data_IF_508811897981
#
_entry.id   IF_508811897981
#
_cell.length_a   1.000
_cell.length_b   1.000
_cell.length_c   1.000
_cell.angle_alpha   90.00
_cell.angle_beta   90.00
_cell.angle_gamma   90.00
#
_symmetry.space_group_name_H-M   'P 1'
#
loop_
_entity.id
_entity.type
_entity.pdbx_description
1 polymer ?
#
# COMPACT_ATOMS: atom_id res chain seq x y z
N UNK A 1 23.78 75.20 -57.23
CA UNK A 1 24.02 74.19 -55.70
C UNK A 1 24.83 73.10 -55.89
N UNK A 2 26.19 72.80 -55.60
CA UNK A 2 26.50 71.66 -55.51
C UNK A 2 26.15 70.91 -54.37
N UNK A 3 25.64 69.84 -54.14
CA UNK A 3 25.30 68.99 -52.72
C UNK A 3 26.30 68.87 -52.18
N UNK A 4 27.30 69.08 -51.27
CA UNK A 4 28.41 68.69 -50.86
C UNK A 4 28.29 67.25 -50.35
N UNK A 5 29.43 66.30 -50.36
CA UNK A 5 29.58 64.80 -49.96
C UNK A 5 29.01 64.37 -48.61
N UNK A 6 29.42 65.77 -48.09
CA UNK A 6 29.05 65.44 -46.11
C UNK A 6 27.82 66.01 -46.35
N UNK A 7 26.76 66.69 -46.97
CA UNK A 7 25.29 66.68 -46.41
C UNK A 7 24.46 65.23 -47.28
N UNK A 8 25.39 64.76 -48.24
CA UNK A 8 24.52 63.36 -48.19
C UNK A 8 25.00 62.25 -47.15
N UNK A 9 26.38 62.12 -46.63
CA UNK A 9 26.83 61.93 -45.40
C UNK A 9 25.40 61.74 -44.28
N UNK A 10 25.57 62.92 -44.19
CA UNK A 10 25.04 63.04 -42.75
C UNK A 10 23.36 62.88 -42.91
N UNK A 11 22.75 62.35 -44.09
CA UNK A 11 21.12 62.28 -44.29
C UNK A 11 21.05 61.12 -44.27
N UNK A 12 21.94 60.33 -44.57
CA UNK A 12 22.31 58.61 -44.74
C UNK A 12 22.08 57.90 -43.06
N UNK A 13 23.29 58.75 -42.33
CA UNK A 13 23.71 58.43 -40.91
C UNK A 13 22.40 58.80 -39.64
N UNK A 14 21.85 60.21 -40.36
CA UNK A 14 20.57 60.77 -39.91
C UNK A 14 19.48 59.61 -39.95
N UNK A 15 19.13 59.03 -41.09
CA UNK A 15 17.96 58.06 -41.06
C UNK A 15 18.43 56.46 -40.57
N UNK A 16 19.97 56.11 -40.45
CA UNK A 16 20.07 55.05 -39.93
C UNK A 16 19.82 54.91 -38.93
N UNK A 17 20.60 56.45 -38.08
CA UNK A 17 20.42 56.74 -36.70
C UNK A 17 18.74 56.35 -35.97
N UNK A 18 17.47 56.92 -36.72
CA UNK A 18 16.19 57.28 -36.75
C UNK A 18 16.17 55.65 -36.65
N UNK A 19 16.48 54.82 -37.50
CA UNK A 19 15.64 53.26 -37.27
C UNK A 19 16.25 52.60 -36.40
N UNK A 20 17.36 52.88 -36.10
CA UNK A 20 18.49 52.59 -34.53
C UNK A 20 17.28 53.01 -33.71
N UNK A 21 17.16 54.12 -33.23
CA UNK A 21 16.10 54.35 -31.94
C UNK A 21 14.88 53.59 -32.13
N UNK A 22 14.12 53.77 -33.16
CA UNK A 22 13.01 53.17 -33.48
C UNK A 22 13.50 51.35 -32.76
N UNK A 23 14.22 50.70 -33.60
CA UNK A 23 14.71 49.38 -32.77
C UNK A 23 14.95 49.32 -31.64
N UNK A 24 15.52 50.24 -31.03
CA UNK A 24 16.09 50.53 -29.32
C UNK A 24 14.69 50.38 -28.62
N UNK A 25 13.78 51.82 -29.04
CA UNK A 25 12.67 51.97 -28.27
C UNK A 25 11.53 50.32 -28.39
N UNK A 26 11.42 49.44 -29.64
CA UNK A 26 11.06 48.53 -29.51
C UNK A 26 11.58 47.44 -28.85
N UNK A 27 12.60 47.21 -28.19
CA UNK A 27 13.67 46.32 -27.61
C UNK A 27 13.20 46.56 -25.90
N UNK A 28 12.93 48.43 -25.52
CA UNK A 28 12.88 48.16 -24.33
C UNK A 28 11.34 48.12 -23.89
N UNK A 29 10.81 48.28 -24.50
CA UNK A 29 9.29 47.98 -24.71
C UNK A 29 9.24 46.49 -24.30
N UNK A 30 9.63 45.26 -24.98
CA UNK A 30 9.60 44.23 -24.99
C UNK A 30 10.48 43.44 -23.97
N UNK A 31 11.65 44.33 -23.38
CA UNK A 31 12.45 43.98 -22.12
C UNK A 31 11.28 44.30 -20.95
N UNK A 32 10.50 45.68 -20.89
CA UNK A 32 9.70 45.69 -19.87
C UNK A 32 8.50 44.84 -19.52
N UNK A 33 7.87 44.35 -20.75
CA UNK A 33 7.31 43.14 -20.81
C UNK A 33 7.60 42.12 -20.39
N UNK A 34 8.49 41.60 -20.39
CA UNK A 34 9.00 40.45 -20.19
C UNK A 34 9.72 40.30 -18.59
N UNK A 35 10.14 41.58 -17.96
CA UNK A 35 10.17 42.06 -16.45
C UNK A 35 8.58 42.20 -15.91
N UNK A 36 7.70 42.61 -16.12
CA UNK A 36 6.51 42.34 -15.92
C UNK A 36 5.99 41.08 -16.05
N UNK A 37 6.00 40.09 -16.74
CA UNK A 37 5.92 39.01 -16.70
C UNK A 37 6.27 37.86 -15.78
N UNK A 38 7.96 38.20 -15.31
CA UNK A 38 8.89 37.67 -14.74
C UNK A 38 8.08 38.13 -12.99
N UNK A 39 7.85 39.42 -12.81
CA UNK A 39 7.58 39.38 -11.80
C UNK A 39 6.15 39.03 -11.43
N UNK A 40 5.56 38.72 -12.16
CA UNK A 40 3.95 38.03 -11.55
C UNK A 40 4.06 36.24 -11.81
N UNK A 41 5.12 36.04 -13.05
CA UNK A 41 5.30 34.37 -12.69
C UNK A 41 6.00 34.22 -10.62
N UNK A 42 7.34 35.33 -10.54
CA UNK A 42 7.92 34.81 -9.12
C UNK A 42 6.78 35.03 -8.09
N UNK A 43 5.94 36.09 -7.87
CA UNK A 43 5.26 36.16 -7.52
C UNK A 43 3.88 34.89 -7.12
N UNK A 44 3.73 34.14 -8.15
CA UNK A 44 2.85 33.14 -8.48
C UNK A 44 3.46 31.92 -7.91
N UNK A 45 4.77 31.61 -8.49
CA UNK A 45 5.69 30.68 -7.82
C UNK A 45 5.91 30.56 -6.37
N UNK A 46 6.02 31.91 -5.82
CA UNK A 46 6.18 32.21 -4.17
C UNK A 46 4.96 32.02 -3.92
N UNK A 47 4.03 32.29 -3.93
CA UNK A 47 2.54 31.61 -3.88
C UNK A 47 2.07 30.26 -3.53
N UNK A 48 2.83 29.20 -5.11
CA UNK A 48 2.69 28.00 -5.12
C UNK A 48 3.35 27.45 -3.47
N UNK A 49 4.53 28.24 -3.70
CA UNK A 49 5.55 27.26 -2.61
C UNK A 49 5.15 27.74 -1.38
N UNK A 50 4.62 28.87 -1.00
CA UNK A 50 3.58 28.98 0.38
C UNK A 50 2.61 28.04 0.23
N UNK A 51 1.97 27.99 -0.59
CA UNK A 51 0.91 26.75 -0.76
C UNK A 51 0.97 25.34 -0.48
N UNK A 52 2.15 24.85 -1.48
CA UNK A 52 3.23 23.90 -0.98
C UNK A 52 3.22 23.37 0.43
N UNK A 53 4.25 24.53 1.24
CA UNK A 53 4.49 24.43 2.31
C UNK A 53 3.38 24.12 3.70
N UNK A 54 2.56 24.66 3.40
CA UNK A 54 1.11 24.66 4.03
C UNK A 54 0.33 23.44 3.57
N UNK A 55 0.72 22.85 3.02
CA UNK A 55 -0.05 21.37 2.22
C UNK A 55 1.02 20.04 3.22
N UNK A 56 2.37 20.84 2.99
CA UNK A 56 3.23 19.92 3.34
C UNK A 56 3.29 20.13 5.53
N UNK A 57 3.02 20.99 5.53
CA UNK A 57 2.86 21.13 7.49
C UNK A 57 1.28 20.05 7.55
N UNK A 58 0.41 20.46 6.68
CA UNK A 58 -1.23 19.21 6.87
C UNK A 58 -1.03 17.81 6.55
N UNK A 59 0.36 17.69 5.57
CA UNK A 59 0.53 16.44 5.68
C UNK A 59 1.47 15.90 6.48
N UNK A 60 2.44 16.68 6.88
CA UNK A 60 3.24 16.35 8.35
C UNK A 60 2.37 15.97 10.05
N UNK A 61 1.21 16.78 9.98
CA UNK A 61 0.07 16.47 11.04
C UNK A 61 -0.80 15.51 10.72
N UNK A 62 -1.20 15.27 9.64
CA UNK A 62 -1.89 14.32 9.18
C UNK A 62 -0.78 12.89 9.40
N UNK A 63 0.36 13.00 8.90
CA UNK A 63 1.47 11.44 9.29
C UNK A 63 1.42 11.59 10.30
N UNK A 64 1.69 12.63 11.33
CA UNK A 64 2.00 12.20 13.33
C UNK A 64 0.75 11.58 13.65
N UNK A 65 -0.59 11.92 12.95
CA UNK A 65 -1.84 11.28 13.55
C UNK A 65 -2.24 10.22 13.20
N UNK A 66 -1.92 9.71 11.73
CA UNK A 66 -1.42 8.22 11.57
C UNK A 66 -0.53 7.48 12.33
N UNK A 67 0.63 7.96 12.65
CA UNK A 67 1.43 7.27 13.20
C UNK A 67 0.82 7.06 15.01
N UNK A 68 0.22 8.20 15.01
CA UNK A 68 -0.29 8.05 16.63
C UNK A 68 -1.22 7.28 16.87
N UNK A 69 -2.03 7.15 15.48
CA UNK A 69 -3.36 5.81 15.53
C UNK A 69 -2.79 4.60 15.34
N UNK A 70 -1.53 4.57 14.61
CA UNK A 70 -0.82 3.17 14.27
C UNK A 70 -0.63 2.80 15.65
N UNK A 71 0.72 3.88 16.24
CA UNK A 71 1.15 3.67 17.71
C UNK A 71 0.00 3.08 18.76
N UNK A 72 -1.24 3.51 18.23
CA UNK A 72 -2.90 3.48 19.40
C UNK A 72 -2.96 1.62 18.72
N UNK A 73 -3.42 1.55 17.66
CA UNK A 73 -3.52 0.22 17.23
C UNK A 73 -2.87 -1.29 17.73
N UNK A 74 -1.29 -0.65 17.40
CA UNK A 74 -0.49 -2.15 17.50
C UNK A 74 -0.59 -2.20 19.01
N UNK A 75 -0.61 -1.19 20.26
CA UNK A 75 -0.50 -1.63 21.49
C UNK A 75 -1.99 -2.36 21.56
N UNK A 76 -2.72 -2.08 20.68
CA UNK A 76 -4.12 -3.29 20.76
C UNK A 76 -4.15 -4.27 20.17
N UNK A 77 -3.25 -4.44 19.40
CA UNK A 77 -2.79 -5.56 18.75
C UNK A 77 -1.47 -6.89 19.04
N UNK A 78 -1.16 -6.03 20.31
CA UNK A 78 -0.42 -7.03 21.05
C UNK A 78 -1.17 -8.40 21.80
N UNK A 79 -2.39 -7.93 22.42
CA UNK A 79 -3.03 -9.17 23.28
C UNK A 79 -3.81 -9.84 21.71
N UNK A 80 -4.11 -9.57 20.89
CA UNK A 80 -4.08 -10.10 19.90
C UNK A 80 -3.06 -11.37 18.90
N UNK A 81 -2.09 -11.08 18.82
CA UNK A 81 -1.04 -11.84 18.71
C UNK A 81 -1.03 -12.81 19.57
N UNK A 82 -1.52 -12.80 20.78
CA UNK A 82 -1.50 -13.40 22.33
C UNK A 82 -2.29 -14.80 22.04
N UNK A 83 -3.90 -14.06 21.85
CA UNK A 83 -4.75 -14.80 21.53
C UNK A 83 -4.80 -15.82 20.08
N UNK A 84 -3.88 -15.30 19.14
CA UNK A 84 -3.50 -15.84 18.23
C UNK A 84 -2.53 -17.36 18.42
N UNK A 85 -1.88 -17.27 19.28
CA UNK A 85 -0.59 -18.05 19.88
C UNK A 85 -1.64 -18.80 20.34
N UNK A 86 -2.27 -18.60 21.78
CA UNK A 86 -3.17 -19.31 22.31
C UNK A 86 -4.60 -20.22 21.91
N UNK A 87 -4.91 -19.92 20.58
CA UNK A 87 -5.31 -20.42 19.56
C UNK A 87 -4.47 -21.29 18.89
N UNK A 88 -3.86 -20.86 18.47
CA UNK A 88 -2.28 -22.31 17.74
C UNK A 88 -2.69 -23.44 18.59
N UNK A 89 -2.55 -22.96 20.17
CA UNK A 89 -2.09 -24.33 20.70
C UNK A 89 -3.05 -24.97 21.31
N UNK A 90 -4.31 -23.99 21.21
CA UNK A 90 -5.54 -24.63 21.68
C UNK A 90 -6.38 -25.85 19.87
N UNK A 91 -6.10 -25.13 18.67
CA UNK A 91 -6.20 -26.34 17.88
C UNK A 91 -5.46 -27.52 17.38
N UNK A 92 -4.01 -26.86 17.96
CA UNK A 92 -3.11 -28.20 18.29
C UNK A 92 -3.44 -28.75 19.37
N UNK A 93 -3.98 -28.91 20.53
CA UNK A 93 -4.21 -29.74 21.33
C UNK A 93 -5.91 -30.60 20.91
N UNK A 94 -6.54 -29.65 20.13
CA UNK A 94 -8.03 -30.24 20.08
C UNK A 94 -7.39 -31.67 19.17
N UNK A 95 -6.52 -31.13 17.77
CA UNK A 95 -5.97 -32.02 16.66
C UNK A 95 -5.54 -33.15 17.64
N UNK A 96 -4.59 -33.14 18.75
CA UNK A 96 -4.02 -34.20 19.15
C UNK A 96 -5.08 -34.89 20.26
N UNK A 97 -5.93 -33.96 20.74
CA UNK A 97 -7.44 -35.21 21.04
C UNK A 97 -8.20 -35.68 20.55
N UNK A 98 -8.52 -35.13 19.01
CA UNK A 98 -9.46 -35.70 18.43
C UNK A 98 -8.54 -36.58 17.28
N UNK A 99 -7.11 -36.95 17.00
CA UNK A 99 -6.28 -37.91 16.93
C UNK A 99 -6.21 -38.99 18.03
N UNK A 100 -5.99 -38.91 18.83
CA UNK A 100 -5.78 -39.78 20.07
C UNK A 100 -7.75 -40.23 20.18
N UNK A 101 -8.53 -39.83 20.78
CA UNK A 101 -10.04 -40.46 20.50
C UNK A 101 -10.20 -40.87 19.41
N UNK A 102 -10.38 -40.94 17.96
CA UNK A 102 -10.17 -41.24 16.72
C UNK A 102 -8.82 -43.03 16.99
N UNK A 103 -7.88 -42.69 16.93
CA UNK A 103 -7.07 -43.77 17.01
C UNK A 103 -7.61 -44.61 18.84
N UNK A 104 -8.10 -44.42 19.66
CA UNK A 104 -9.05 -45.02 20.61
C UNK A 104 -10.51 -45.36 20.51
N UNK A 105 -11.15 -44.75 19.56
CA UNK A 105 -12.06 -45.28 19.46
C UNK A 105 -11.92 -46.51 17.90
N UNK A 106 -11.25 -46.62 17.34
CA UNK A 106 -10.80 -47.45 15.93
C UNK A 106 -10.24 -48.21 16.78
N UNK A 107 -9.32 -48.48 17.27
CA UNK A 107 -8.74 -49.49 17.78
C UNK A 107 -9.51 -50.50 18.78
N UNK A 108 -10.69 -49.19 19.68
CA UNK A 108 -11.76 -50.30 20.34
C UNK A 108 -12.63 -50.84 19.59
N UNK A 109 -12.97 -50.51 18.50
CA UNK A 109 -14.05 -50.95 17.83
C UNK A 109 -13.53 -52.03 16.89
N UNK A 110 -12.12 -52.01 16.48
CA UNK A 110 -11.40 -53.20 15.67
C UNK A 110 -11.30 -54.19 17.20
N UNK A 111 -11.09 -54.33 18.36
CA UNK A 111 -10.88 -54.95 19.49
C UNK A 111 -12.70 -55.46 19.35
N UNK A 112 -13.33 -54.75 19.52
CA UNK A 112 -14.88 -55.29 19.88
C UNK A 112 -15.61 -55.90 18.67
N UNK A 113 -14.94 -55.55 17.30
CA UNK A 113 -15.70 -56.03 16.43
C UNK A 113 -15.19 -57.24 15.87
N UNK A 114 -13.69 -57.81 16.32
CA UNK A 114 -13.35 -58.88 16.45
C UNK A 114 -13.51 -59.68 17.31
N UNK A 115 -13.84 -59.62 18.62
CA UNK A 115 -13.88 -60.40 19.69
C UNK A 115 -15.67 -60.62 19.63
N UNK A 116 -16.70 -59.61 19.09
CA UNK A 116 -18.41 -60.20 18.84
C UNK A 116 -17.99 -60.96 17.72
N UNK A 117 -17.30 -61.08 16.79
CA UNK A 117 -17.65 -61.92 15.82
C UNK A 117 -16.89 -63.19 15.84
N UNK A 118 -15.73 -63.21 16.69
CA UNK A 118 -15.13 -64.60 17.00
C UNK A 118 -16.23 -64.99 18.42
N UNK A 119 -17.00 -64.33 19.11
CA UNK A 119 -17.55 -64.85 20.23
C UNK A 119 -18.94 -65.54 19.31
N UNK A 120 -19.60 -64.25 18.64
CA UNK A 120 -20.71 -65.09 18.08
C UNK A 120 -20.92 -66.79 16.92
N UNK A 121 -19.46 -66.71 16.36
CA UNK A 121 -18.87 -67.60 15.29
C UNK A 121 -18.73 -68.84 16.27
N UNK A 122 -18.13 -68.93 18.01
CA UNK A 122 -17.90 -69.60 18.94
C UNK A 122 -18.87 -70.12 19.70
N UNK A 123 -19.53 -69.30 19.66
CA UNK A 123 -21.09 -70.23 20.10
C UNK A 123 -21.72 -70.71 19.13
N UNK A 124 -21.92 -70.22 17.91
CA UNK A 124 -22.70 -70.96 16.77
C UNK A 124 -21.94 -72.52 16.76
N UNK A 125 -20.44 -72.13 16.94
CA UNK A 125 -19.81 -73.74 16.94
C UNK A 125 -20.05 -74.77 17.95
N UNK A 126 -20.25 -74.09 19.35
CA UNK A 126 -20.36 -74.71 20.49
C UNK A 126 -21.51 -75.15 20.95
N UNK A 127 -22.51 -74.78 20.17
CA UNK A 127 -24.45 -75.00 20.20
C UNK A 127 -24.35 -75.72 19.04
N UNK A 128 -24.06 -76.15 18.26
CA UNK A 128 -23.90 -77.06 17.05
C UNK A 128 -23.36 -78.10 17.59
N UNK A 129 -22.94 -78.64 18.62
CA UNK A 129 -21.65 -79.81 18.88
C UNK A 129 -22.49 -80.45 19.82
N UNK A 130 -23.23 -79.72 20.81
CA UNK A 130 -24.30 -80.34 21.95
C UNK A 130 -25.78 -80.73 21.23
N UNK A 131 -25.89 -80.27 20.10
CA UNK A 131 -27.30 -80.51 19.75
C UNK A 131 -27.13 -81.93 19.34
N UNK A 132 -25.93 -82.53 18.77
CA UNK A 132 -25.98 -83.81 18.30
C UNK A 132 -26.21 -85.13 19.23
N UNK A 133 -26.26 -84.63 20.93
CA UNK A 133 -26.22 -86.15 21.86
C UNK A 133 -27.86 -86.37 22.11
N UNK A 134 -28.84 -85.72 21.45
CA UNK A 134 -30.51 -86.23 21.28
C UNK A 134 -31.14 -86.92 20.27
N UNK A 135 -30.40 -87.78 19.68
CA UNK A 135 -30.62 -89.09 19.23
C UNK A 135 -29.94 -89.96 18.84
#
# INVERSE_FOLDING_TARGET
MTFTFGQLAGLIAALAFLLLVIFLCAVLVKTVKIIRETQQSIKSLTSDVDSISHEVEALLAKSNDLLNDVNGKVKTIDPLFQTVADLSESVSDLNDAGRSLATKMTSSSKKVGKTAVAWNLAKHFYQKHNAKKKY
#
